data_IF_636808132129
#
_entry.id   IF_636808132129
#
_cell.length_a   1.000
_cell.length_b   1.000
_cell.length_c   1.000
_cell.angle_alpha   90.00
_cell.angle_beta   90.00
_cell.angle_gamma   90.00
#
_symmetry.space_group_name_H-M   'P 1'
#
loop_
_entity.id
_entity.type
_entity.pdbx_description
1 polymer ?
#
# COMPACT_ATOMS: atom_id res chain seq x y z
N UNK A 1 -56.29 22.03 107.38
CA UNK A 1 -56.87 22.69 105.84
C UNK A 1 -55.49 23.07 105.03
N UNK A 2 -55.06 22.02 104.08
CA UNK A 2 -54.38 22.72 102.91
C UNK A 2 -52.94 23.62 102.67
N UNK A 3 -51.57 22.77 102.76
CA UNK A 3 -50.79 22.77 102.47
C UNK A 3 -50.40 21.88 101.32
N UNK A 4 -51.07 21.50 100.68
CA UNK A 4 -50.14 20.47 99.38
C UNK A 4 -50.50 20.94 97.96
N UNK A 5 -50.36 22.46 97.95
CA UNK A 5 -50.76 22.50 96.33
C UNK A 5 -49.26 22.90 96.07
N UNK A 6 -47.83 23.08 96.68
CA UNK A 6 -46.53 23.59 96.13
C UNK A 6 -46.11 22.42 95.77
N UNK A 7 -46.08 21.48 96.53
CA UNK A 7 -45.15 20.11 95.94
C UNK A 7 -45.13 19.43 94.48
N UNK A 8 -47.23 19.20 94.26
CA UNK A 8 -47.58 18.63 93.13
C UNK A 8 -47.23 20.18 92.23
N UNK A 9 -47.19 21.25 92.52
CA UNK A 9 -46.93 22.13 91.24
C UNK A 9 -45.38 22.14 90.90
N UNK A 10 -45.00 21.76 92.03
CA UNK A 10 -43.58 21.71 91.61
C UNK A 10 -42.74 20.19 90.69
N UNK A 11 -43.57 19.36 90.88
CA UNK A 11 -43.28 18.38 90.46
C UNK A 11 -43.89 17.84 88.72
N UNK A 12 -44.86 18.92 89.03
CA UNK A 12 -45.74 18.95 87.32
C UNK A 12 -44.78 20.27 86.11
N UNK A 13 -44.13 21.00 86.97
CA UNK A 13 -43.01 21.76 86.49
C UNK A 13 -41.68 21.13 85.94
N UNK A 14 -41.59 20.32 87.16
CA UNK A 14 -40.13 19.35 86.49
C UNK A 14 -40.37 18.35 85.56
N UNK A 15 -41.97 17.96 85.25
CA UNK A 15 -42.01 16.79 83.91
C UNK A 15 -42.28 17.60 82.64
N UNK A 16 -42.86 18.50 82.78
CA UNK A 16 -42.61 19.76 81.53
C UNK A 16 -41.08 19.99 81.24
N UNK A 17 -40.23 20.42 81.71
CA UNK A 17 -39.08 20.17 81.13
C UNK A 17 -38.36 19.38 80.97
N UNK A 18 -38.75 18.25 80.55
CA UNK A 18 -38.13 17.24 80.15
C UNK A 18 -39.25 16.73 78.77
N UNK A 19 -39.53 17.24 78.31
CA UNK A 19 -40.81 17.11 77.52
C UNK A 19 -40.79 17.41 75.47
N UNK A 20 -39.47 18.10 75.65
CA UNK A 20 -39.50 18.32 73.80
C UNK A 20 -38.44 16.90 73.50
N UNK A 21 -38.92 16.30 72.67
CA UNK A 21 -37.31 15.41 71.89
C UNK A 21 -36.72 16.42 71.44
N UNK A 22 -35.36 16.35 71.54
CA UNK A 22 -34.00 16.82 70.93
C UNK A 22 -34.06 16.88 68.82
N UNK A 23 -35.11 15.93 68.14
CA UNK A 23 -35.42 16.04 66.94
C UNK A 23 -36.46 16.80 66.67
N UNK A 24 -37.27 17.31 67.84
CA UNK A 24 -38.67 18.39 67.18
C UNK A 24 -37.93 20.18 67.12
N UNK A 25 -36.78 20.00 68.19
CA UNK A 25 -36.44 21.19 67.94
C UNK A 25 -35.86 21.74 66.49
N UNK A 26 -36.71 23.04 65.87
CA UNK A 26 -35.99 23.15 64.63
C UNK A 26 -35.00 24.01 64.37
N UNK A 27 -33.91 24.02 65.46
CA UNK A 27 -32.39 24.03 65.18
C UNK A 27 -32.00 22.77 64.75
N UNK A 28 -32.53 21.37 65.68
CA UNK A 28 -32.11 20.54 65.43
C UNK A 28 -32.24 19.79 63.70
N UNK A 29 -33.90 20.17 63.50
CA UNK A 29 -34.07 19.64 62.02
C UNK A 29 -33.57 20.42 60.84
N UNK A 30 -32.70 21.67 60.99
CA UNK A 30 -31.87 22.69 60.38
C UNK A 30 -30.86 21.83 60.06
N UNK A 31 -30.27 21.34 61.29
CA UNK A 31 -28.85 20.88 61.13
C UNK A 31 -28.87 19.37 60.80
N UNK A 32 -29.78 18.85 60.58
CA UNK A 32 -30.10 17.76 60.02
C UNK A 32 -30.35 17.93 58.24
N UNK A 33 -31.33 19.06 57.65
CA UNK A 33 -30.65 18.87 56.32
C UNK A 33 -29.82 20.09 56.18
N UNK A 34 -29.07 20.88 56.25
CA UNK A 34 -27.45 20.72 56.44
C UNK A 34 -26.63 19.86 55.97
N UNK A 35 -27.00 19.05 57.25
CA UNK A 35 -25.94 17.92 56.90
C UNK A 35 -25.96 16.56 55.52
N UNK A 36 -27.71 16.52 55.37
CA UNK A 36 -27.93 16.14 54.85
C UNK A 36 -27.44 16.88 53.11
N UNK A 37 -27.63 17.93 52.98
CA UNK A 37 -27.25 19.29 51.11
C UNK A 37 -25.55 19.01 51.62
N UNK A 38 -25.08 18.46 52.41
CA UNK A 38 -23.01 18.85 52.69
C UNK A 38 -23.20 17.59 52.25
N UNK A 39 -24.05 16.31 52.54
CA UNK A 39 -23.61 14.95 51.73
C UNK A 39 -23.86 15.04 50.67
N UNK A 40 -25.36 15.30 50.15
CA UNK A 40 -25.23 15.17 48.92
C UNK A 40 -24.25 16.30 47.91
N UNK A 41 -23.69 17.03 48.33
CA UNK A 41 -22.53 17.91 47.51
C UNK A 41 -21.33 16.67 47.73
N UNK A 42 -20.99 16.42 48.34
CA UNK A 42 -19.60 15.81 48.34
C UNK A 42 -20.34 14.19 47.42
N UNK A 43 -21.21 13.81 47.25
CA UNK A 43 -21.57 12.44 46.86
C UNK A 43 -21.26 12.96 44.94
N UNK A 44 -21.96 14.32 44.97
CA UNK A 44 -22.00 14.58 43.77
C UNK A 44 -20.28 15.36 42.88
N UNK A 45 -19.51 16.01 44.15
CA UNK A 45 -18.08 16.16 43.98
C UNK A 45 -17.42 15.06 43.61
N UNK A 46 -17.50 13.99 44.23
CA UNK A 46 -16.59 12.29 44.06
C UNK A 46 -17.40 11.91 42.76
N UNK A 47 -18.29 11.90 42.02
CA UNK A 47 -19.19 11.30 41.12
C UNK A 47 -18.11 12.17 39.66
N UNK A 48 -18.26 13.51 39.96
CA UNK A 48 -17.49 14.06 39.26
C UNK A 48 -16.08 14.04 39.12
N UNK A 49 -15.48 14.17 40.23
CA UNK A 49 -14.01 13.75 40.32
C UNK A 49 -13.93 12.41 39.65
N UNK A 50 -14.57 11.15 39.99
CA UNK A 50 -14.15 10.04 39.26
C UNK A 50 -14.54 10.11 37.61
N UNK A 51 -15.37 10.64 36.86
CA UNK A 51 -15.42 11.22 35.79
C UNK A 51 -14.44 12.08 35.18
N UNK A 52 -13.85 12.98 36.30
CA UNK A 52 -12.59 13.47 35.52
C UNK A 52 -11.58 12.60 35.23
N UNK A 53 -11.40 11.47 36.50
CA UNK A 53 -10.25 10.44 36.08
C UNK A 53 -10.61 9.72 35.28
N UNK A 54 -11.46 9.08 34.87
CA UNK A 54 -11.97 8.00 33.59
C UNK A 54 -11.61 8.92 32.81
N UNK A 55 -12.44 10.45 32.23
CA UNK A 55 -11.86 10.72 31.24
C UNK A 55 -10.42 11.36 30.83
N UNK A 56 -9.75 11.56 31.62
CA UNK A 56 -7.96 11.55 31.85
C UNK A 56 -7.37 10.38 31.83
N UNK A 57 -7.80 8.90 32.46
CA UNK A 57 -6.92 7.57 31.62
C UNK A 57 -7.73 7.45 30.34
N UNK A 58 -8.99 7.77 29.97
CA UNK A 58 -9.07 7.23 28.49
C UNK A 58 -8.39 8.13 27.86
N UNK A 59 -8.06 9.18 27.91
CA UNK A 59 -7.19 10.12 26.75
C UNK A 59 -5.33 9.65 26.64
N UNK A 60 -5.46 9.08 28.00
CA UNK A 60 -3.48 8.59 28.33
C UNK A 60 -3.41 7.42 27.83
N UNK A 61 -4.60 6.57 27.67
CA UNK A 61 -4.55 5.13 26.66
C UNK A 61 -4.67 5.58 25.24
N UNK A 62 -5.66 6.19 24.93
CA UNK A 62 -5.82 6.62 23.43
C UNK A 62 -4.39 7.43 22.79
N UNK A 63 -3.40 8.32 23.74
CA UNK A 63 -2.35 8.65 23.89
C UNK A 63 -0.80 7.72 23.62
N UNK A 64 -1.23 6.73 24.60
CA UNK A 64 0.13 5.69 24.43
C UNK A 64 -0.44 4.93 23.05
N UNK A 65 -1.71 4.56 22.34
CA UNK A 65 -2.36 3.84 21.55
C UNK A 65 -1.70 4.49 20.11
N UNK A 66 -1.76 5.47 19.91
CA UNK A 66 -1.30 6.90 19.09
C UNK A 66 0.33 6.42 18.92
N UNK A 67 1.39 6.66 20.25
CA UNK A 67 2.36 6.34 20.44
C UNK A 67 2.74 4.88 19.44
N UNK A 68 2.34 4.04 20.37
CA UNK A 68 2.35 2.61 19.38
C UNK A 68 2.18 2.46 18.08
N UNK A 69 1.25 3.26 17.41
CA UNK A 69 0.58 3.31 16.18
C UNK A 69 1.70 3.93 15.03
N UNK A 70 2.20 5.13 15.70
CA UNK A 70 3.27 6.19 15.11
C UNK A 70 4.25 5.51 15.13
N UNK A 71 4.89 4.51 16.60
CA UNK A 71 6.39 3.49 16.16
C UNK A 71 5.86 2.53 15.20
N UNK A 72 5.12 1.90 15.01
CA UNK A 72 5.22 1.25 14.03
C UNK A 72 5.34 1.83 12.46
N UNK A 73 4.87 2.84 12.23
CA UNK A 73 5.02 3.92 11.25
C UNK A 73 6.77 4.35 11.00
N UNK A 74 6.98 4.32 12.19
CA UNK A 74 8.51 4.99 11.81
C UNK A 74 9.60 3.95 11.83
N UNK A 75 8.84 2.65 12.14
CA UNK A 75 9.83 1.73 13.04
C UNK A 75 9.87 0.77 11.04
N UNK A 76 10.64 1.03 10.04
CA UNK A 76 11.28 0.07 8.83
C UNK A 76 11.57 -0.68 9.17
N UNK A 77 10.91 -1.81 9.51
CA UNK A 77 11.78 -2.99 9.58
C UNK A 77 13.21 -3.42 8.39
N UNK A 78 14.02 -3.68 9.61
CA UNK A 78 15.17 -3.89 9.01
C UNK A 78 14.93 -5.07 8.00
N UNK A 79 14.12 -5.51 7.62
CA UNK A 79 13.77 -7.10 7.37
C UNK A 79 12.27 -6.97 6.55
N UNK A 80 12.69 -6.85 4.88
CA UNK A 80 11.87 -7.97 3.60
C UNK A 80 10.88 -7.72 3.74
N UNK A 81 9.97 -6.68 4.07
CA UNK A 81 8.46 -6.97 3.72
C UNK A 81 7.83 -5.65 2.78
N UNK A 82 8.83 -5.76 1.75
CA UNK A 82 8.36 -4.88 0.40
C UNK A 82 7.70 -5.24 0.20
N UNK A 83 6.30 -4.82 0.14
CA UNK A 83 5.25 -5.18 -0.74
C UNK A 83 3.79 -4.68 -0.56
N UNK A 84 2.89 -4.77 -1.14
CA UNK A 84 1.68 -4.20 -1.10
C UNK A 84 1.07 -4.00 0.06
N UNK A 85 1.12 -4.65 1.07
CA UNK A 85 0.57 -4.98 2.15
C UNK A 85 1.01 -3.59 3.28
N UNK A 86 1.96 -2.94 2.84
CA UNK A 86 2.54 -2.33 4.03
C UNK A 86 2.21 -1.19 3.83
N UNK A 87 1.46 -0.13 2.62
CA UNK A 87 0.54 0.59 2.70
C UNK A 87 -0.30 0.72 2.84
N UNK A 88 -1.24 -0.13 2.62
CA UNK A 88 -2.68 -0.69 3.55
C UNK A 88 -2.56 -0.61 4.55
N UNK A 89 -1.22 -1.13 5.64
CA UNK A 89 -1.42 -1.21 7.27
C UNK A 89 -1.31 0.27 7.42
N UNK A 90 -0.24 1.00 6.84
CA UNK A 90 0.09 2.38 6.66
C UNK A 90 -1.30 3.52 6.62
N UNK A 91 -2.10 2.82 5.68
CA UNK A 91 -3.12 3.73 5.85
C UNK A 91 -3.90 3.22 7.16
N UNK A 92 -4.43 2.14 7.49
CA UNK A 92 -5.26 1.72 8.33
C UNK A 92 -4.66 2.17 9.64
N UNK A 93 -3.61 2.03 10.03
CA UNK A 93 -2.86 3.01 10.91
C UNK A 93 -3.01 4.17 11.52
N UNK A 94 -2.80 5.09 10.17
CA UNK A 94 -2.86 6.35 9.89
C UNK A 94 -4.91 6.99 10.48
N UNK A 95 -5.26 5.99 9.69
CA UNK A 95 -7.05 6.21 10.19
C UNK A 95 -7.43 5.98 11.39
N UNK A 96 -6.97 4.96 12.03
CA UNK A 96 -7.11 4.56 13.48
C UNK A 96 -6.91 5.67 13.90
N UNK A 97 -5.22 6.28 13.84
CA UNK A 97 -4.85 7.40 14.66
C UNK A 97 -5.90 8.50 14.39
N UNK A 98 -6.48 9.15 13.53
CA UNK A 98 -7.15 9.96 13.29
C UNK A 98 -8.33 10.35 14.03
N UNK A 99 -9.02 8.32 14.12
CA UNK A 99 -10.36 8.84 14.71
C UNK A 99 -9.81 8.94 16.48
N UNK A 100 -8.64 7.91 16.75
CA UNK A 100 -8.23 8.11 18.30
C UNK A 100 -8.23 9.98 18.85
N UNK A 101 -7.79 10.57 17.43
CA UNK A 101 -7.32 11.98 17.84
C UNK A 101 -8.83 12.92 18.28
N UNK A 102 -9.72 12.48 17.29
CA UNK A 102 -10.98 12.91 16.63
C UNK A 102 -11.84 12.18 18.37
N UNK A 103 -11.59 11.37 19.22
CA UNK A 103 -12.36 10.85 20.53
C UNK A 103 -11.32 11.70 21.35
N UNK A 104 -10.20 12.02 21.47
CA UNK A 104 -9.38 12.96 22.53
C UNK A 104 -9.60 14.05 22.44
N UNK A 105 -9.95 14.98 21.58
CA UNK A 105 -10.71 16.08 21.28
C UNK A 105 -12.16 16.28 21.81
N UNK A 106 -12.84 15.63 22.02
CA UNK A 106 -14.12 15.48 22.54
C UNK A 106 -13.98 15.30 23.18
N UNK A 107 -13.39 14.09 24.02
CA UNK A 107 -12.66 13.96 25.99
C UNK A 107 -12.01 15.47 26.49
N UNK A 108 -11.20 15.85 25.94
CA UNK A 108 -10.67 17.71 26.11
C UNK A 108 -12.08 17.99 26.48
N UNK A 109 -12.69 18.30 25.53
CA UNK A 109 -14.13 19.25 25.47
C UNK A 109 -14.55 19.09 26.87
N UNK A 110 -14.77 17.42 27.05
CA UNK A 110 -16.33 17.19 28.20
C UNK A 110 -14.86 17.24 29.46
N UNK A 111 -13.67 16.84 29.55
CA UNK A 111 -12.61 17.06 30.76
C UNK A 111 -12.82 18.92 30.92
N UNK A 112 -12.52 19.80 30.35
CA UNK A 112 -12.77 21.64 30.53
C UNK A 112 -14.31 21.62 31.13
N UNK A 113 -15.56 21.09 30.41
CA UNK A 113 -16.30 21.24 30.78
C UNK A 113 -16.97 20.79 32.28
N UNK A 114 -16.52 19.58 32.39
CA UNK A 114 -16.33 19.08 34.09
C UNK A 114 -15.03 19.79 34.66
N UNK A 115 -14.26 20.34 34.17
CA UNK A 115 -12.98 21.44 35.36
C UNK A 115 -13.96 22.44 36.13
N UNK A 116 -14.46 23.31 34.55
CA UNK A 116 -15.37 24.45 34.91
C UNK A 116 -16.48 24.19 36.03
N UNK A 117 -17.21 23.49 36.11
CA UNK A 117 -17.98 22.85 37.19
C UNK A 117 -17.82 22.44 38.35
N UNK A 118 -16.76 22.26 38.66
CA UNK A 118 -15.63 21.98 39.43
C UNK A 118 -14.89 23.29 40.39
N UNK A 119 -15.47 24.03 40.13
CA UNK A 119 -14.87 26.12 40.53
C UNK A 119 -14.36 25.78 41.80
N UNK A 120 -14.09 24.95 42.70
CA UNK A 120 -12.95 25.09 43.58
C UNK A 120 -11.55 24.28 43.94
N UNK A 121 -11.39 23.61 42.33
CA UNK A 121 -10.09 23.09 42.31
C UNK A 121 -9.60 23.37 40.78
N UNK A 122 -8.18 23.90 40.97
CA UNK A 122 -7.30 23.18 39.76
C UNK A 122 -6.82 24.34 38.42
N UNK A 123 -6.41 25.10 38.57
CA UNK A 123 -5.76 25.86 37.93
C UNK A 123 -4.39 24.66 37.03
N UNK A 124 -3.78 23.66 37.95
CA UNK A 124 -3.22 22.81 37.60
C UNK A 124 -3.79 21.86 36.07
N UNK A 125 -5.14 21.95 36.28
CA UNK A 125 -6.34 20.89 35.79
C UNK A 125 -6.39 21.38 34.30
N UNK A 126 -6.52 23.46 34.09
CA UNK A 126 -6.00 24.34 33.27
C UNK A 126 -4.99 23.88 31.84
N UNK A 127 -3.80 23.92 33.37
CA UNK A 127 -2.46 23.66 32.48
C UNK A 127 -2.18 22.19 32.11
N UNK A 128 -3.33 21.51 32.55
CA UNK A 128 -2.62 19.95 31.66
C UNK A 128 -3.66 20.07 30.49
N UNK A 129 -4.43 20.14 30.86
CA UNK A 129 -5.54 20.46 29.56
C UNK A 129 -5.13 21.63 28.18
N UNK A 130 -4.22 22.42 28.59
CA UNK A 130 -3.12 23.43 27.67
C UNK A 130 -2.15 22.65 26.86
N UNK A 131 -1.43 21.96 27.94
CA UNK A 131 -0.37 21.13 27.43
C UNK A 131 -1.06 20.07 26.58
N UNK A 132 -1.76 19.27 27.20
CA UNK A 132 -2.60 17.99 26.36
C UNK A 132 -2.96 19.10 24.35
N UNK A 133 -3.49 20.04 24.66
CA UNK A 133 -3.53 20.49 23.54
C UNK A 133 -2.82 21.17 22.67
N UNK A 134 -1.46 21.45 23.53
CA UNK A 134 0.02 21.78 22.52
C UNK A 134 0.18 20.43 22.05
N UNK A 135 0.77 19.53 22.46
CA UNK A 135 1.18 17.91 22.24
C UNK A 135 0.15 17.60 20.51
N UNK A 136 -1.10 17.83 21.33
CA UNK A 136 -2.00 17.36 19.63
C UNK A 136 -1.68 18.25 18.58
N UNK A 137 -1.44 19.60 18.57
CA UNK A 137 -1.25 20.29 17.61
C UNK A 137 -0.05 20.30 16.90
N UNK A 138 0.88 19.49 17.75
CA UNK A 138 2.54 18.94 17.21
C UNK A 138 2.17 17.43 16.66
N UNK A 139 1.34 16.55 17.02
CA UNK A 139 1.31 15.32 16.10
C UNK A 139 0.07 15.09 15.42
N UNK A 140 -0.66 16.41 15.18
CA UNK A 140 -1.35 16.76 14.21
C UNK A 140 -0.83 16.86 12.71
N UNK A 141 0.31 18.04 13.07
CA UNK A 141 1.57 18.36 11.68
C UNK A 141 2.46 17.49 12.02
N UNK A 142 2.51 16.41 12.59
CA UNK A 142 3.71 15.48 12.63
C UNK A 142 2.93 14.63 11.17
N UNK A 143 1.07 14.29 11.33
CA UNK A 143 0.62 13.11 10.59
C UNK A 143 0.55 14.10 9.40
N UNK A 144 0.15 15.23 9.29
CA UNK A 144 0.68 15.99 8.00
C UNK A 144 1.46 15.83 7.41
N UNK A 145 3.18 15.73 7.69
CA UNK A 145 3.75 15.48 7.48
C UNK A 145 4.33 14.61 6.20
N UNK A 146 3.89 13.54 7.54
CA UNK A 146 4.00 11.57 7.21
C UNK A 146 2.87 11.50 6.23
N UNK A 147 1.83 11.69 5.83
CA UNK A 147 0.72 11.86 4.97
C UNK A 147 1.36 12.50 3.59
N UNK A 148 1.89 13.55 3.44
CA UNK A 148 2.90 14.03 2.12
C UNK A 148 3.67 13.17 1.47
N UNK A 149 4.67 12.90 2.29
CA UNK A 149 5.63 11.61 2.41
C UNK A 149 5.23 10.61 1.87
N UNK A 150 4.13 9.92 1.85
CA UNK A 150 3.69 8.69 1.88
C UNK A 150 3.16 8.75 0.05
N UNK A 151 2.10 10.10 0.11
CA UNK A 151 1.91 9.85 -1.23
C UNK A 151 3.02 10.42 -2.18
N UNK A 152 3.90 11.09 -1.75
CA UNK A 152 4.74 11.43 -2.50
C UNK A 152 5.81 10.13 -2.99
N UNK A 153 6.09 9.22 -1.89
CA UNK A 153 6.73 7.49 -2.13
C UNK A 153 5.53 7.20 -3.05
N UNK A 154 4.29 6.81 -2.46
CA UNK A 154 3.39 6.30 -3.55
C UNK A 154 3.23 6.56 -4.90
N UNK A 155 3.64 7.34 -5.30
CA UNK A 155 3.41 8.14 -6.86
C UNK A 155 5.09 7.64 -7.11
N UNK A 156 6.17 8.31 -6.23
CA UNK A 156 7.44 7.37 -6.87
C UNK A 156 7.18 6.04 -7.20
N UNK A 157 6.65 5.04 -6.50
CA UNK A 157 6.60 3.75 -6.88
C UNK A 157 5.70 3.66 -7.85
N UNK A 158 4.84 4.07 -8.24
CA UNK A 158 3.75 4.06 -9.19
C UNK A 158 4.40 4.26 -10.78
N UNK A 159 4.87 5.26 -10.10
CA UNK A 159 6.48 5.48 -11.64
C UNK A 159 7.13 4.52 -12.09
N UNK A 160 7.86 4.49 -11.13
CA UNK A 160 9.08 3.43 -11.02
C UNK A 160 8.33 1.67 -11.75
N UNK A 161 7.44 1.41 -10.99
CA UNK A 161 7.05 -0.02 -11.65
C UNK A 161 6.48 0.34 -12.97
N UNK A 162 5.80 1.46 -13.33
CA UNK A 162 5.21 2.12 -15.10
C UNK A 162 6.81 1.65 -15.73
N UNK A 163 7.79 2.51 -15.12
CA UNK A 163 9.21 2.33 -16.20
C UNK A 163 9.74 0.82 -16.28
N UNK A 164 9.76 -0.02 -15.62
CA UNK A 164 10.17 -1.52 -15.03
C UNK A 164 9.52 -1.99 -16.33
N UNK A 165 8.17 -2.27 -16.36
CA UNK A 165 6.99 -2.62 -17.14
C UNK A 165 7.22 -2.60 -18.56
N UNK A 166 7.65 -0.84 -18.96
CA UNK A 166 7.64 -0.28 -20.01
C UNK A 166 9.36 -0.95 -20.69
N UNK A 167 10.31 -1.02 -19.86
CA UNK A 167 11.91 -1.39 -19.72
C UNK A 167 11.67 -3.32 -20.67
N UNK A 168 11.32 -4.01 -19.32
CA UNK A 168 10.70 -5.46 -19.70
C UNK A 168 10.26 -5.58 -21.34
N UNK A 169 8.53 -4.79 -21.48
CA UNK A 169 8.58 -4.88 -22.86
C UNK A 169 9.20 -4.87 -24.00
N UNK A 170 9.70 -3.34 -23.77
CA UNK A 170 11.31 -3.38 -24.14
C UNK A 170 12.16 -3.87 -24.89
N UNK A 171 12.50 -5.02 -23.68
CA UNK A 171 13.41 -6.07 -23.57
C UNK A 171 13.00 -7.10 -24.56
N UNK A 172 11.52 -7.91 -24.40
CA UNK A 172 11.06 -8.59 -25.06
C UNK A 172 10.75 -8.61 -26.42
N UNK A 173 10.34 -7.08 -26.79
CA UNK A 173 10.29 -6.86 -28.01
C UNK A 173 11.86 -7.23 -28.96
N UNK A 174 12.74 -6.13 -28.27
CA UNK A 174 13.97 -6.30 -28.64
C UNK A 174 14.66 -7.88 -28.57
N UNK A 175 14.17 -9.26 -27.89
CA UNK A 175 14.66 -10.07 -28.01
C UNK A 175 14.10 -10.89 -29.04
N UNK A 176 12.75 -10.73 -29.37
CA UNK A 176 11.71 -11.36 -30.03
C UNK A 176 11.96 -10.65 -31.57
N UNK A 177 12.95 -9.38 -31.56
CA UNK A 177 13.37 -8.70 -33.54
C UNK A 177 14.90 -9.62 -33.35
N UNK A 178 15.51 -9.75 -32.36
CA UNK A 178 16.60 -10.20 -32.44
C UNK A 178 17.10 -11.78 -32.48
N UNK A 179 15.90 -12.44 -32.37
CA UNK A 179 15.88 -14.36 -33.04
C UNK A 179 14.88 -13.77 -33.49
N UNK A 180 14.27 -13.26 -34.55
CA UNK A 180 13.21 -13.35 -35.81
C UNK A 180 14.21 -13.63 -36.50
N UNK A 181 13.75 -14.61 -37.77
CA UNK A 181 14.90 -15.01 -39.05
C UNK A 181 13.41 -15.39 -40.30
N UNK A 182 14.00 -15.36 -41.47
CA UNK A 182 12.87 -15.57 -42.50
C UNK A 182 13.77 -17.03 -43.49
N UNK A 183 12.88 -18.05 -43.58
CA UNK A 183 13.52 -19.00 -44.38
C UNK A 183 12.30 -19.20 -45.61
N UNK A 184 13.07 -19.59 -47.13
CA UNK A 184 11.77 -20.15 -47.68
C UNK A 184 13.03 -21.18 -48.94
N UNK A 185 12.36 -22.25 -49.08
CA UNK A 185 12.57 -23.01 -49.70
C UNK A 185 11.52 -23.36 -51.28
N UNK A 186 12.32 -23.64 -52.76
CA UNK A 186 11.48 -23.65 -53.35
C UNK A 186 12.44 -23.66 -54.72
N UNK A 187 12.04 -24.15 -55.79
CA UNK A 187 12.88 -24.33 -57.25
C UNK A 187 13.42 -22.56 -57.98
N UNK A 188 14.17 -22.78 -58.62
CA UNK A 188 14.52 -21.30 -59.27
C UNK A 188 13.29 -20.26 -59.80
N UNK A 189 12.76 -21.53 -60.78
CA UNK A 189 11.00 -21.22 -60.87
C UNK A 189 10.36 -20.23 -60.16
N UNK A 190 10.01 -21.01 -58.92
CA UNK A 190 9.36 -20.61 -58.12
C UNK A 190 9.68 -19.42 -57.45
N UNK A 191 10.64 -19.52 -57.36
CA UNK A 191 11.15 -18.54 -56.38
C UNK A 191 11.79 -17.03 -57.24
N UNK A 192 11.94 -17.15 -58.49
CA UNK A 192 11.62 -15.97 -59.33
C UNK A 192 10.17 -15.47 -59.80
N UNK A 193 9.75 -16.74 -59.96
CA UNK A 193 7.86 -16.29 -60.14
C UNK A 193 7.37 -15.01 -58.67
N UNK A 194 7.97 -15.40 -57.77
CA UNK A 194 7.73 -15.30 -56.51
C UNK A 194 7.88 -14.16 -55.92
N UNK A 195 9.12 -13.47 -57.00
CA UNK A 195 9.48 -12.14 -56.34
C UNK A 195 11.03 -12.37 -55.29
N UNK A 196 11.53 -13.53 -54.68
CA UNK A 196 11.96 -14.00 -53.95
C UNK A 196 13.72 -13.66 -54.76
N UNK A 197 13.73 -14.51 -56.00
CA UNK A 197 15.13 -14.04 -56.64
C UNK A 197 15.12 -13.17 -57.55
N UNK A 198 16.19 -12.56 -57.88
CA UNK A 198 16.24 -11.83 -58.84
C UNK A 198 17.79 -12.71 -59.56
N UNK A 199 17.66 -12.47 -61.31
CA UNK A 199 18.91 -12.65 -61.92
C UNK A 199 19.69 -11.59 -62.01
N UNK A 200 21.35 -11.33 -61.50
CA UNK A 200 21.91 -10.17 -61.01
C UNK A 200 23.12 -10.86 -61.98
N UNK A 201 23.89 -9.84 -62.85
CA UNK A 201 25.30 -9.91 -63.59
C UNK A 201 24.55 -11.01 -64.86
N UNK A 202 25.45 -11.08 -65.99
CA UNK A 202 25.29 -11.67 -67.48
C UNK A 202 25.79 -10.78 -68.38
N UNK A 203 26.06 -10.54 -69.03
CA UNK A 203 25.54 -9.67 -70.78
C UNK A 203 25.07 -10.49 -71.62
N UNK A 204 23.76 -9.98 -71.30
CA UNK A 204 22.91 -9.92 -72.50
C UNK A 204 21.97 -10.85 -71.91
N UNK A 205 22.01 -11.30 -71.05
CA UNK A 205 21.11 -12.81 -70.20
C UNK A 205 21.72 -14.10 -69.79
N UNK A 206 23.14 -14.25 -70.82
CA UNK A 206 24.02 -15.43 -70.11
C UNK A 206 24.91 -15.27 -68.85
N UNK A 207 25.05 -15.85 -67.97
CA UNK A 207 25.95 -16.35 -67.14
C UNK A 207 25.65 -15.68 -65.99
N UNK A 208 24.20 -14.67 -65.46
CA UNK A 208 23.97 -14.09 -64.92
C UNK A 208 23.49 -15.25 -63.50
N UNK A 209 23.79 -14.70 -61.79
CA UNK A 209 23.80 -15.72 -61.04
C UNK A 209 22.07 -15.21 -60.08
N UNK A 210 21.72 -16.44 -59.55
CA UNK A 210 21.06 -15.40 -58.27
C UNK A 210 20.78 -15.27 -57.68
N UNK A 211 20.39 -13.94 -56.70
CA UNK A 211 20.39 -13.57 -55.77
C UNK A 211 19.41 -13.13 -55.11
N UNK A 212 18.95 -12.98 -54.10
CA UNK A 212 17.79 -12.42 -53.16
C UNK A 212 17.60 -10.95 -53.54
N UNK A 213 16.06 -11.19 -53.78
CA UNK A 213 15.72 -9.61 -54.28
C UNK A 213 15.68 -8.93 -52.83
N UNK A 214 16.55 -7.66 -53.23
CA UNK A 214 16.16 -6.60 -51.94
C UNK A 214 15.57 -5.73 -52.04
N UNK A 215 15.73 -5.28 -53.48
CA UNK A 215 14.48 -4.55 -54.02
C UNK A 215 12.91 -4.28 -53.82
N UNK A 216 12.46 -5.32 -53.99
CA UNK A 216 11.33 -5.31 -53.23
C UNK A 216 11.24 -6.81 -53.16
N UNK A 217 11.54 -6.80 -51.94
CA UNK A 217 11.59 -8.30 -50.76
C UNK A 217 10.27 -8.84 -50.33
N UNK A 218 9.89 -10.02 -51.35
CA UNK A 218 8.25 -10.47 -51.52
C UNK A 218 8.25 -11.35 -49.79
N UNK A 219 7.98 -10.38 -48.49
CA UNK A 219 7.71 -10.86 -47.24
C UNK A 219 6.95 -12.38 -46.82
N UNK A 220 6.06 -12.17 -47.67
CA UNK A 220 4.82 -12.95 -47.54
C UNK A 220 5.03 -14.67 -48.27
N UNK A 221 6.07 -14.83 -48.96
CA UNK A 221 7.08 -15.62 -49.15
C UNK A 221 7.96 -16.37 -48.56
N UNK A 222 8.22 -15.86 -47.32
CA UNK A 222 9.06 -16.18 -46.22
C UNK A 222 8.27 -16.91 -45.12
N UNK A 223 8.67 -17.93 -44.46
CA UNK A 223 8.28 -18.29 -42.91
C UNK A 223 9.05 -17.87 -42.51
N UNK A 224 8.40 -17.24 -41.06
CA UNK A 224 9.07 -16.56 -40.28
C UNK A 224 8.86 -17.42 -38.98
N UNK A 225 10.51 -17.43 -38.37
CA UNK A 225 10.60 -18.35 -37.36
C UNK A 225 11.66 -17.50 -36.26
N UNK A 226 11.56 -18.15 -35.36
CA UNK A 226 12.17 -18.28 -33.80
C UNK A 226 13.60 -18.98 -34.04
N UNK A 227 14.82 -18.48 -33.94
CA UNK A 227 16.03 -18.90 -34.49
C UNK A 227 16.54 -19.33 -33.58
N UNK A 228 15.81 -19.80 -32.05
CA UNK A 228 16.22 -20.68 -30.96
C UNK A 228 15.30 -22.02 -31.33
N UNK A 229 14.13 -22.03 -32.02
CA UNK A 229 13.42 -22.88 -31.64
C UNK A 229 13.72 -23.77 -32.63
N UNK A 230 14.45 -23.17 -33.99
CA UNK A 230 14.21 -23.93 -35.60
C UNK A 230 15.57 -24.27 -35.56
N UNK A 231 15.87 -25.48 -35.67
CA UNK A 231 17.14 -25.88 -35.81
C UNK A 231 17.26 -26.60 -37.37
N UNK A 232 16.30 -27.29 -37.62
CA UNK A 232 16.16 -27.96 -38.81
C UNK A 232 15.15 -27.03 -39.85
N UNK A 233 15.45 -27.10 -41.06
CA UNK A 233 14.73 -26.56 -42.37
C UNK A 233 14.33 -27.75 -43.23
N UNK A 234 13.08 -28.08 -43.31
CA UNK A 234 13.05 -28.89 -44.56
C UNK A 234 12.98 -28.39 -45.51
N UNK A 235 13.70 -29.16 -46.53
CA UNK A 235 14.36 -29.13 -48.06
C UNK A 235 13.49 -29.56 -48.86
N UNK A 236 13.17 -30.72 -48.65
CA UNK A 236 12.21 -31.52 -49.69
C UNK A 236 12.79 -32.10 -50.70
N UNK A 237 14.00 -32.19 -51.32
CA UNK A 237 14.88 -32.00 -52.61
C UNK A 237 15.70 -32.81 -52.17
N UNK A 238 16.66 -33.60 -53.48
CA UNK A 238 17.81 -34.70 -52.99
C UNK A 238 19.21 -33.76 -53.23
N UNK A 239 18.82 -32.42 -53.95
CA UNK A 239 19.99 -31.67 -54.15
C UNK A 239 19.40 -29.98 -53.80
N UNK A 240 20.05 -29.86 -52.87
CA UNK A 240 19.91 -28.31 -52.94
C UNK A 240 21.42 -27.48 -52.45
N UNK A 241 20.52 -26.07 -52.48
CA UNK A 241 22.06 -24.71 -52.52
C UNK A 241 21.23 -23.61 -52.11
N UNK A 242 22.27 -23.20 -51.09
CA UNK A 242 22.02 -21.98 -50.19
C UNK A 242 22.13 -21.04 -51.11
N UNK A 243 20.98 -20.00 -51.76
CA UNK A 243 21.56 -18.12 -52.23
C UNK A 243 22.20 -17.35 -51.79
N UNK A 244 21.53 -17.33 -50.64
CA UNK A 244 22.08 -16.33 -49.27
C UNK A 244 22.96 -16.70 -48.47
N UNK A 245 24.10 -15.76 -48.12
CA UNK A 245 25.05 -15.96 -47.43
C UNK A 245 25.13 -16.88 -45.56
N UNK A 246 25.34 -17.58 -45.57
CA UNK A 246 25.76 -18.09 -43.95
C UNK A 246 26.59 -18.84 -43.72
N UNK A 247 27.71 -18.22 -42.40
CA UNK A 247 28.97 -18.94 -42.09
C UNK A 247 29.08 -20.72 -42.37
N UNK A 248 30.17 -20.74 -42.90
CA UNK A 248 30.46 -22.24 -42.92
C UNK A 248 30.88 -22.91 -41.81
N UNK A 249 30.41 -23.69 -41.52
CA UNK A 249 30.48 -24.43 -40.57
C UNK A 249 29.44 -24.26 -39.32
N UNK A 250 27.93 -23.30 -39.45
CA UNK A 250 26.94 -23.14 -38.50
C UNK A 250 25.93 -23.88 -39.03
N UNK A 251 26.02 -24.72 -40.17
CA UNK A 251 25.19 -25.41 -40.93
C UNK A 251 25.40 -26.40 -41.41
N UNK A 252 24.41 -27.98 -41.75
CA UNK A 252 24.69 -29.18 -43.03
C UNK A 252 24.12 -29.30 -43.13
N UNK A 253 23.81 -29.42 -44.48
CA UNK A 253 23.16 -29.80 -45.49
C UNK A 253 23.04 -31.99 -45.26
N UNK A 254 21.88 -32.05 -45.17
CA UNK A 254 21.91 -33.99 -44.95
C UNK A 254 21.12 -34.53 -46.54
N UNK A 255 22.66 -35.38 -46.66
CA UNK A 255 21.97 -36.04 -47.70
C UNK A 255 21.47 -37.39 -47.66
N UNK A 256 20.04 -37.21 -48.46
CA UNK A 256 19.34 -38.38 -48.45
C UNK A 256 17.97 -37.86 -47.34
N UNK A 257 18.30 -36.79 -46.65
CA UNK A 257 16.98 -36.72 -45.49
C UNK A 257 16.31 -35.08 -46.42
N UNK A 258 16.93 -35.10 -46.99
CA UNK A 258 16.40 -33.36 -47.83
C UNK A 258 16.27 -32.08 -46.88
N UNK A 259 17.12 -32.08 -45.65
CA UNK A 259 16.98 -31.36 -44.42
C UNK A 259 18.26 -30.47 -44.34
N UNK A 260 17.81 -28.89 -43.71
CA UNK A 260 19.13 -28.43 -43.59
C UNK A 260 18.96 -28.40 -41.63
N UNK A 261 20.15 -28.23 -41.25
CA UNK A 261 20.55 -28.66 -39.62
C UNK A 261 21.13 -27.43 -39.31
N UNK A 262 20.85 -26.47 -38.78
CA UNK A 262 21.36 -25.76 -37.91
C UNK A 262 22.52 -26.17 -36.84
N UNK A 263 23.53 -25.84 -36.48
CA UNK A 263 23.96 -26.61 -35.41
C UNK A 263 24.79 -24.83 -34.75
N UNK A 264 24.86 -23.84 -35.21
CA UNK A 264 24.66 -22.59 -34.28
C UNK A 264 23.88 -21.56 -35.02
N UNK A 265 22.50 -21.29 -34.13
CA UNK A 265 22.18 -20.40 -34.77
C UNK A 265 21.97 -18.69 -35.11
N UNK A 266 23.45 -18.96 -33.92
CA UNK A 266 23.47 -17.12 -33.70
C UNK A 266 24.12 -17.10 -34.74
N UNK A 267 25.23 -17.81 -35.09
CA UNK A 267 26.30 -17.77 -35.91
C UNK A 267 25.62 -17.79 -37.19
N UNK A 268 24.87 -18.69 -37.82
CA UNK A 268 23.79 -19.18 -38.86
C UNK A 268 23.55 -17.63 -39.35
N UNK A 269 22.57 -17.08 -38.46
CA UNK A 269 21.68 -15.83 -38.43
C UNK A 269 22.32 -14.53 -38.43
N UNK A 270 23.59 -14.33 -38.00
CA UNK A 270 25.02 -13.43 -37.89
C UNK A 270 24.84 -12.36 -39.48
N UNK A 271 25.45 -13.01 -40.63
CA UNK A 271 25.15 -12.65 -41.86
C UNK A 271 24.35 -12.04 -42.45
N UNK A 272 23.03 -12.96 -42.73
CA UNK A 272 21.25 -12.64 -43.26
C UNK A 272 20.92 -13.10 -42.08
N UNK A 273 19.36 -12.46 -41.86
CA UNK A 273 18.29 -12.92 -41.11
C UNK A 273 17.35 -13.39 -42.25
N UNK A 274 17.39 -13.49 -44.03
CA UNK A 274 17.05 -14.43 -44.77
C UNK A 274 17.59 -15.51 -45.40
N UNK A 275 17.08 -16.67 -45.22
CA UNK A 275 17.64 -17.61 -45.88
C UNK A 275 16.65 -18.23 -47.10
N UNK A 276 17.32 -18.23 -48.01
CA UNK A 276 16.99 -18.54 -49.27
C UNK A 276 17.60 -20.01 -49.92
N UNK A 277 16.84 -21.17 -49.63
CA UNK A 277 17.21 -22.29 -50.65
C UNK A 277 16.63 -23.13 -51.51
N UNK A 278 17.38 -23.08 -53.10
CA UNK A 278 16.99 -23.64 -53.57
C UNK A 278 16.95 -25.35 -53.96
N UNK A 279 15.98 -25.52 -53.98
CA UNK A 279 15.59 -27.24 -54.29
C UNK A 279 15.48 -27.47 -55.98
N UNK A 280 16.71 -28.67 -56.41
CA UNK A 280 17.44 -29.08 -57.39
C UNK A 280 16.47 -30.08 -57.76
#
# INVERSE_FOLDING_TARGET
MRTTPLFTLLSVLLLAACQSDPKEDPRYQDLETDAARARAMVEERDSTINALFGTFNKINENLREIRTKQGQLTSNGDGAEQGSGMEERIMGDIRSIDELLAENRTLITKLRGQAKVSAQGMAALETTVADLEASMREKDQEIDGLKEELSSTSSSLATLIAMYRDKSQLADMQRNDLNTAYYTVGTVKELRANGVLTKEGGFAGLGGTNKLNMDNLAKDHFTRIDILNTQEIPVLAEKSKLVTAHPAGSYRLEEGSGKLVITDPNVFWSVSKYLVVVAE
#
